data_IF_503427863537
#
_entry.id   IF_503427863537
#
_cell.length_a   1.000
_cell.length_b   1.000
_cell.length_c   1.000
_cell.angle_alpha   90.00
_cell.angle_beta   90.00
_cell.angle_gamma   90.00
#
_symmetry.space_group_name_H-M   'P 1'
#
loop_
_entity.id
_entity.type
_entity.pdbx_description
1 polymer ?
#
# COMPACT_ATOMS: atom_id res chain seq x y z
N UNK A 1 -16.75 7.12 14.44
CA UNK A 1 -17.10 7.95 13.12
C UNK A 1 -15.87 7.17 12.11
N UNK A 2 -14.61 7.15 12.23
CA UNK A 2 -13.86 6.50 11.68
C UNK A 2 -13.79 5.10 11.07
N UNK A 3 -13.61 4.11 12.39
CA UNK A 3 -14.13 2.69 12.02
C UNK A 3 -15.19 2.57 10.71
N UNK A 4 -16.57 3.22 11.23
CA UNK A 4 -17.56 2.73 9.82
C UNK A 4 -17.35 3.35 8.86
N UNK A 5 -16.87 4.88 8.74
CA UNK A 5 -16.35 5.20 7.41
C UNK A 5 -15.07 4.38 6.37
N UNK A 6 -14.43 4.55 7.10
CA UNK A 6 -13.29 3.41 6.82
C UNK A 6 -13.72 2.09 6.45
N UNK A 7 -14.72 1.06 7.05
CA UNK A 7 -15.20 -0.26 6.30
C UNK A 7 -16.47 0.23 5.40
N UNK A 8 -17.28 1.46 5.20
CA UNK A 8 -17.62 1.31 4.16
C UNK A 8 -17.30 1.83 2.91
N UNK A 9 -16.05 2.71 2.84
CA UNK A 9 -15.08 2.84 1.62
C UNK A 9 -14.38 1.53 1.47
N UNK A 10 -13.69 1.01 2.03
CA UNK A 10 -13.00 -0.69 2.10
C UNK A 10 -14.17 -1.74 1.42
N UNK A 11 -15.40 -1.45 1.40
CA UNK A 11 -16.01 -2.22 1.07
C UNK A 11 -16.56 -2.07 -0.71
N UNK A 12 -16.24 -0.62 -1.29
CA UNK A 12 -16.89 -0.12 -1.93
C UNK A 12 -18.15 0.63 -2.03
N UNK A 13 -18.32 0.88 -0.97
CA UNK A 13 -20.19 1.85 -1.02
C UNK A 13 -19.25 2.84 -1.56
N UNK A 14 -20.82 3.01 -2.40
CA UNK A 14 -20.24 4.38 -3.63
C UNK A 14 -20.12 5.72 -2.78
N UNK A 15 -21.42 5.96 -2.18
CA UNK A 15 -21.47 7.24 -1.78
C UNK A 15 -20.11 7.42 -0.41
N UNK A 16 -19.44 6.61 -0.08
CA UNK A 16 -18.39 6.76 1.05
C UNK A 16 -17.30 7.35 0.29
N UNK A 17 -16.40 6.64 -1.27
CA UNK A 17 -15.87 6.99 -2.08
C UNK A 17 -16.13 8.05 -2.67
N UNK A 18 -17.15 8.50 -3.15
CA UNK A 18 -17.03 10.18 -3.54
C UNK A 18 -17.22 10.87 -2.85
N UNK A 19 -17.92 10.83 -1.29
CA UNK A 19 -18.00 11.83 -0.61
C UNK A 19 -16.39 12.22 -0.38
N UNK A 20 -15.83 11.06 0.05
CA UNK A 20 -14.02 11.31 0.44
C UNK A 20 -13.54 11.15 -0.38
N UNK A 21 -13.55 11.45 -2.09
CA UNK A 21 -13.27 12.06 -2.84
C UNK A 21 -13.35 13.41 -2.83
N UNK A 22 -15.12 14.15 -3.19
CA UNK A 22 -15.64 15.42 -3.02
C UNK A 22 -14.79 16.03 -2.16
N UNK A 23 -14.36 15.40 -0.89
CA UNK A 23 -14.00 16.30 0.12
C UNK A 23 -12.93 16.22 0.80
N UNK A 24 -11.81 15.57 -0.19
CA UNK A 24 -10.16 15.59 -0.81
C UNK A 24 -10.19 16.38 -1.79
N UNK A 25 -10.73 16.33 -2.78
CA UNK A 25 -10.59 17.05 -4.14
C UNK A 25 -10.97 18.88 -3.46
N UNK A 26 -11.81 19.02 -2.74
CA UNK A 26 -12.18 20.47 -2.33
C UNK A 26 -11.06 20.79 -1.47
N UNK A 27 -10.34 19.98 -0.28
CA UNK A 27 -9.48 20.16 0.52
C UNK A 27 -8.25 20.68 -0.19
N UNK A 28 -7.69 20.19 -1.26
CA UNK A 28 -6.54 20.03 -2.22
C UNK A 28 -6.44 21.25 -3.28
N UNK A 29 -7.71 21.79 -3.60
CA UNK A 29 -8.44 22.46 -4.18
C UNK A 29 -7.93 24.37 -3.54
N UNK A 30 -8.65 24.11 -2.50
CA UNK A 30 -8.84 25.29 -1.46
C UNK A 30 -7.70 25.51 -0.75
N UNK A 31 -6.63 24.75 -0.96
CA UNK A 31 -5.51 24.48 0.60
C UNK A 31 -6.34 24.47 2.02
N UNK A 32 -7.19 23.88 1.69
CA UNK A 32 -7.61 23.91 3.55
C UNK A 32 -7.49 22.17 4.06
N UNK A 33 -7.91 21.96 5.62
CA UNK A 33 -7.01 20.68 5.44
C UNK A 33 -8.29 20.51 6.21
N UNK A 34 -8.48 19.28 5.88
CA UNK A 34 -9.89 18.44 6.34
C UNK A 34 -9.47 18.12 7.90
N UNK A 35 -10.78 18.17 8.66
CA UNK A 35 -10.82 18.45 10.45
C UNK A 35 -10.17 17.19 10.25
N UNK A 36 -9.54 16.99 11.65
CA UNK A 36 -7.92 15.73 12.15
C UNK A 36 -9.53 13.98 12.01
N UNK A 37 -10.22 14.51 12.40
CA UNK A 37 -11.47 13.25 13.22
C UNK A 37 -11.57 12.69 11.57
N UNK A 38 -11.86 13.40 10.46
CA UNK A 38 -11.81 12.29 9.65
C UNK A 38 -10.92 12.44 8.19
N UNK A 39 -9.66 13.22 8.64
CA UNK A 39 -8.47 13.33 7.59
C UNK A 39 -7.97 12.34 7.04
N UNK A 40 -7.82 11.08 8.07
CA UNK A 40 -7.34 9.28 7.67
C UNK A 40 -8.39 9.37 6.24
N UNK A 41 -9.68 9.04 6.58
CA UNK A 41 -10.01 8.19 5.85
C UNK A 41 -10.64 9.33 4.64
N UNK A 42 -10.28 10.46 4.58
CA UNK A 42 -10.79 11.32 3.14
C UNK A 42 -9.78 11.09 2.45
N UNK A 43 -8.30 11.42 3.29
CA UNK A 43 -7.32 11.39 2.54
C UNK A 43 -6.73 10.41 1.87
N UNK A 44 -6.97 9.01 2.31
CA UNK A 44 -6.12 7.61 1.94
C UNK A 44 -7.56 7.57 0.85
N UNK A 45 -8.98 7.20 1.01
CA UNK A 45 -9.79 6.71 -0.44
C UNK A 45 -9.94 8.12 -1.20
N UNK A 46 -9.89 9.38 -0.40
CA UNK A 46 -9.71 10.65 -1.99
C UNK A 46 -8.77 9.91 -3.01
N UNK A 47 -7.73 9.60 -2.67
CA UNK A 47 -6.06 9.14 -3.29
C UNK A 47 -6.85 8.09 -4.41
N UNK A 48 -7.29 7.51 -3.79
CA UNK A 48 -8.21 6.15 -4.55
C UNK A 48 -8.31 6.61 -5.70
N UNK A 49 -8.95 8.00 -6.53
CA UNK A 49 -9.49 8.71 -7.63
C UNK A 49 -8.50 10.24 -7.99
N UNK A 50 -7.35 9.91 -7.24
CA UNK A 50 -6.74 11.46 -7.36
C UNK A 50 -5.78 11.41 -8.87
N UNK A 51 -6.02 12.61 -9.60
CA UNK A 51 -5.09 13.47 -10.41
C UNK A 51 -3.98 12.62 -9.89
N UNK A 52 -3.14 13.23 -11.32
CA UNK A 52 -1.50 13.46 -10.86
C UNK A 52 -1.69 14.62 -10.34
N UNK A 53 -2.24 15.70 -10.88
CA UNK A 53 -2.00 16.86 -10.34
C UNK A 53 -2.05 17.47 -8.78
N UNK A 54 -3.19 16.26 -7.99
CA UNK A 54 -3.88 16.01 -6.92
C UNK A 54 -2.63 15.31 -5.65
N UNK A 55 -2.45 14.37 -6.70
CA UNK A 55 -1.16 13.35 -5.78
C UNK A 55 0.07 14.09 -5.80
N UNK A 56 0.83 15.11 -6.65
CA UNK A 56 1.82 15.62 -6.79
C UNK A 56 1.53 16.78 -5.68
N UNK A 57 0.16 17.36 -5.43
CA UNK A 57 -0.39 18.92 -4.43
C UNK A 57 0.25 17.94 -2.99
N UNK A 58 -0.27 16.54 -2.94
CA UNK A 58 -0.38 16.32 -1.57
C UNK A 58 1.07 15.96 -1.14
N UNK A 59 1.78 15.02 -2.16
CA UNK A 59 3.53 15.10 -2.06
C UNK A 59 3.93 16.35 -1.35
N UNK A 60 4.08 17.38 -2.13
CA UNK A 60 4.58 18.97 -2.05
C UNK A 60 3.92 19.10 -0.64
N UNK A 61 2.58 19.02 -0.21
CA UNK A 61 2.37 19.58 0.95
C UNK A 61 3.27 18.33 2.14
N UNK A 62 3.22 17.23 2.22
CA UNK A 62 4.21 16.41 3.01
C UNK A 62 5.35 17.16 2.75
N UNK A 63 5.91 17.12 1.62
CA UNK A 63 7.25 17.97 1.64
C UNK A 63 7.78 19.00 2.01
N UNK A 64 6.64 20.07 2.13
CA UNK A 64 6.90 21.22 2.90
C UNK A 64 6.44 21.02 4.41
N UNK A 65 5.63 20.00 4.93
CA UNK A 65 5.26 19.98 6.16
C UNK A 65 6.61 19.86 7.12
N UNK A 66 6.66 21.01 8.32
CA UNK A 66 7.60 20.38 9.47
C UNK A 66 6.93 19.43 10.45
N UNK A 67 5.24 19.19 10.76
CA UNK A 67 4.45 18.69 11.34
C UNK A 67 4.81 17.20 11.18
N UNK A 68 5.72 16.04 12.07
CA UNK A 68 6.25 14.51 11.97
C UNK A 68 4.21 13.65 11.83
N UNK A 69 3.53 14.30 12.39
CA UNK A 69 2.05 13.85 12.21
C UNK A 69 1.41 13.83 11.55
N UNK A 70 1.60 15.36 10.27
CA UNK A 70 0.91 15.36 9.29
C UNK A 70 2.19 14.56 8.02
N UNK A 71 3.14 15.00 8.59
CA UNK A 71 3.88 13.82 6.90
C UNK A 71 3.57 12.64 7.54
N UNK A 72 3.44 11.64 8.27
CA UNK A 72 3.05 10.54 8.53
C UNK A 72 1.62 10.46 7.74
N UNK A 73 0.54 11.15 8.32
CA UNK A 73 -0.73 11.38 7.55
C UNK A 73 -0.51 11.40 6.07
N UNK A 74 -0.06 11.97 5.92
CA UNK A 74 0.26 11.90 4.17
C UNK A 74 1.00 10.99 3.42
N UNK A 75 1.83 10.70 4.01
CA UNK A 75 2.64 9.08 3.51
C UNK A 75 1.60 8.07 3.17
N UNK A 76 0.32 7.91 4.43
CA UNK A 76 0.06 7.02 4.43
C UNK A 76 -1.39 7.05 3.33
N UNK A 77 -1.80 8.20 3.10
CA UNK A 77 -2.42 8.82 2.16
C UNK A 77 -2.15 8.13 0.87
N UNK A 78 -1.08 8.94 0.79
CA UNK A 78 0.30 8.94 -0.76
C UNK A 78 0.11 7.62 -0.72
N UNK A 79 0.11 6.66 -0.35
CA UNK A 79 0.18 4.83 -0.19
C UNK A 79 -1.29 4.38 -0.80
N UNK A 80 -2.53 5.42 -0.64
CA UNK A 80 -3.57 4.82 -1.03
C UNK A 80 -3.86 5.27 -2.51
N UNK A 81 -3.17 5.38 -2.98
CA UNK A 81 -3.59 5.51 -4.45
C UNK A 81 -3.51 4.26 -5.03
N UNK A 82 -4.40 4.19 -6.57
CA UNK A 82 -4.87 3.21 -7.32
C UNK A 82 -4.59 3.35 -8.48
N UNK A 83 -2.97 4.11 -8.87
CA UNK A 83 -2.51 4.22 -9.73
C UNK A 83 -1.30 3.40 -9.88
N UNK A 84 -0.97 2.58 -10.15
CA UNK A 84 0.74 2.33 -10.22
C UNK A 84 1.69 2.73 -10.36
N UNK A 85 1.23 4.07 -11.73
CA UNK A 85 2.26 5.05 -11.83
C UNK A 85 2.43 5.93 -10.81
N UNK A 86 1.65 6.28 -9.83
CA UNK A 86 1.40 7.49 -8.79
C UNK A 86 2.39 6.66 -7.94
N UNK A 87 1.85 4.82 -7.57
CA UNK A 87 2.64 4.58 -6.73
C UNK A 87 4.14 4.08 -6.68
N UNK A 88 4.52 3.93 -8.31
CA UNK A 88 5.91 3.79 -8.74
C UNK A 88 6.84 5.32 -8.50
N UNK A 89 6.19 6.00 -8.63
CA UNK A 89 6.64 7.30 -8.61
C UNK A 89 7.57 7.62 -6.95
N UNK A 90 6.37 7.19 -5.95
CA UNK A 90 6.34 7.23 -4.46
C UNK A 90 7.54 6.51 -3.91
N UNK A 91 7.35 5.25 -4.16
CA UNK A 91 8.35 4.55 -4.17
C UNK A 91 10.00 4.25 -4.51
N UNK A 92 9.66 5.41 -5.65
CA UNK A 92 11.16 5.85 -5.43
C UNK A 92 11.60 7.06 -5.53
N UNK A 93 10.68 7.31 -4.69
CA UNK A 93 11.28 9.10 -3.63
C UNK A 93 11.95 8.75 -2.49
N UNK A 94 11.32 7.28 -1.67
CA UNK A 94 11.75 6.16 -0.89
C UNK A 94 13.46 6.43 -0.84
N UNK A 95 13.84 5.68 -1.97
CA UNK A 95 15.46 5.55 -2.06
C UNK A 95 16.12 6.56 -2.54
N UNK A 96 15.19 7.75 -2.98
CA UNK A 96 15.70 8.43 -3.46
C UNK A 96 16.92 8.67 -4.73
N UNK A 97 16.24 7.40 -5.70
CA UNK A 97 16.61 7.26 -6.84
C UNK A 97 15.92 8.06 -7.88
N UNK A 98 16.21 8.68 -9.04
CA UNK A 98 15.16 9.33 -10.01
C UNK A 98 15.86 10.69 -10.03
N UNK A 99 16.35 11.14 -11.50
CA UNK A 99 16.47 12.39 -12.05
C UNK A 99 15.25 13.80 -11.26
N UNK A 100 15.71 14.74 -10.64
CA UNK A 100 14.93 15.49 -10.36
C UNK A 100 13.83 15.68 -8.95
N UNK A 101 14.28 14.39 -8.77
CA UNK A 101 13.05 13.96 -7.10
C UNK A 101 14.05 14.71 -6.45
N UNK A 102 13.29 15.84 -5.43
CA UNK A 102 13.59 16.12 -4.33
C UNK A 102 13.12 15.61 -3.28
N UNK A 103 13.74 14.96 -2.27
CA UNK A 103 13.34 14.06 -1.15
C UNK A 103 14.18 14.93 0.43
N UNK A 104 13.08 14.71 1.13
CA UNK A 104 13.62 15.57 2.38
C UNK A 104 12.88 14.57 3.72
N UNK A 105 12.96 13.17 3.42
CA UNK A 105 12.35 12.46 4.16
C UNK A 105 13.56 12.06 5.52
N UNK A 106 12.93 12.33 6.61
CA UNK A 106 13.65 11.56 7.84
C UNK A 106 13.97 10.20 7.53
N UNK A 107 15.12 9.21 8.44
CA UNK A 107 15.04 7.69 8.16
C UNK A 107 14.40 6.88 8.21
N UNK A 108 13.08 6.73 9.10
CA UNK A 108 12.21 6.12 9.34
C UNK A 108 10.78 6.52 8.70
N UNK A 109 10.77 7.40 7.54
CA UNK A 109 10.02 8.13 7.06
C UNK A 109 9.96 7.52 5.22
N UNK A 110 11.28 6.70 4.91
CA UNK A 110 11.72 5.97 4.15
C UNK A 110 11.07 4.67 3.58
N UNK A 111 11.21 4.29 5.09
CA UNK A 111 10.36 2.74 5.05
C UNK A 111 9.28 2.48 5.49
N UNK A 112 8.39 4.00 6.09
CA UNK A 112 7.21 3.88 6.51
C UNK A 112 6.37 4.26 4.71
N UNK A 113 7.38 4.87 3.72
CA UNK A 113 6.21 5.03 2.40
C UNK A 113 6.23 3.77 1.83
N UNK A 114 7.02 2.84 1.76
CA UNK A 114 7.34 1.47 1.33
C UNK A 114 5.98 0.70 2.29
N UNK A 115 5.62 0.99 3.84
CA UNK A 115 4.63 0.33 4.78
C UNK A 115 3.10 0.88 3.98
N UNK A 116 3.52 1.84 4.01
CA UNK A 116 1.84 2.45 2.98
C UNK A 116 1.22 2.20 1.95
N UNK A 117 2.44 2.23 1.15
CA UNK A 117 1.89 1.29 -0.15
C UNK A 117 1.36 -0.15 -0.17
N UNK A 118 2.09 -1.05 0.72
CA UNK A 118 2.05 -2.32 1.10
C UNK A 118 0.59 -2.70 1.63
N UNK A 119 0.49 -1.92 2.32
CA UNK A 119 -0.60 -2.12 3.57
C UNK A 119 -1.72 -1.39 2.66
N UNK A 120 -2.11 -0.49 2.11
CA UNK A 120 -3.43 0.39 1.91
C UNK A 120 -4.05 -0.77 1.05
N UNK A 121 -3.71 -1.44 -0.10
CA UNK A 121 -3.95 -2.08 -0.92
C UNK A 121 -3.61 -3.12 -1.84
N UNK A 122 -4.07 -4.47 -2.16
CA UNK A 122 -3.79 -5.23 -3.48
C UNK A 122 -2.87 -4.28 -4.60
N UNK A 123 -3.38 -3.37 -4.96
CA UNK A 123 -2.58 -2.58 -6.17
C UNK A 123 -1.78 -1.82 -5.23
N UNK A 124 -1.32 -1.32 -4.04
CA UNK A 124 -0.04 -0.93 -3.70
C UNK A 124 1.08 -2.65 -3.43
N UNK A 125 0.76 -3.74 -3.46
CA UNK A 125 1.47 -4.85 -3.12
C UNK A 125 2.29 -5.23 -3.88
N UNK A 126 1.37 -5.09 -5.74
CA UNK A 126 1.65 -5.38 -6.66
C UNK A 126 2.85 -4.09 -7.35
N UNK A 127 2.18 -2.98 -7.04
CA UNK A 127 3.28 -1.38 -7.18
C UNK A 127 4.63 -2.33 -6.77
N UNK A 128 4.45 -2.36 -5.42
CA UNK A 128 5.86 -2.82 -4.80
C UNK A 128 6.25 -4.19 -5.10
N UNK A 129 5.90 -4.93 -5.73
CA UNK A 129 6.41 -6.19 -6.52
C UNK A 129 7.35 -5.99 -7.83
N UNK A 130 6.18 -5.06 -8.61
CA UNK A 130 6.71 -4.32 -9.92
C UNK A 130 7.88 -3.74 -9.67
N UNK A 131 7.89 -2.26 -8.57
CA UNK A 131 9.04 -1.55 -8.12
C UNK A 131 10.34 -2.65 -7.70
N UNK A 132 10.28 -4.05 -7.57
CA UNK A 132 10.92 -4.48 -6.92
C UNK A 132 11.59 -5.67 -7.92
N UNK A 133 10.47 -5.93 -8.98
CA UNK A 133 11.15 -6.75 -10.45
C UNK A 133 12.01 -6.00 -11.05
N UNK A 134 12.96 -5.05 -10.41
CA UNK A 134 14.43 -4.60 -11.07
C UNK A 134 15.57 -4.55 -10.06
N UNK A 135 16.44 -5.37 -10.65
CA UNK A 135 17.68 -5.35 -9.92
C UNK A 135 18.57 -4.38 -9.38
N UNK A 136 18.47 -3.60 -9.84
CA UNK A 136 19.21 -2.68 -9.54
C UNK A 136 18.42 -1.54 -8.47
N UNK A 137 16.81 -1.77 -8.57
CA UNK A 137 15.78 -0.71 -7.27
C UNK A 137 16.21 -1.71 -6.84
N UNK A 138 16.33 -3.01 -6.66
CA UNK A 138 16.41 -4.20 -5.04
C UNK A 138 17.43 -3.93 -4.77
N UNK A 139 18.87 -3.77 -5.38
CA UNK A 139 20.22 -3.07 -4.58
C UNK A 139 20.09 -1.81 -4.15
N UNK A 140 19.40 -0.99 -4.92
CA UNK A 140 19.58 0.30 -4.16
C UNK A 140 18.36 0.83 -2.76
N UNK A 141 17.57 -0.09 -2.58
CA UNK A 141 16.84 -0.19 -1.68
C UNK A 141 17.78 -1.54 -0.74
N UNK A 142 18.34 -2.14 -1.08
CA UNK A 142 18.76 -2.61 0.23
C UNK A 142 19.98 -1.40 0.45
N UNK A 143 20.68 -0.83 -0.33
CA UNK A 143 22.11 0.23 -0.20
C UNK A 143 21.36 1.43 0.39
N UNK A 144 20.05 1.65 0.67
CA UNK A 144 20.28 2.85 1.15
C UNK A 144 18.92 2.59 2.60
N UNK A 145 18.43 1.85 2.56
CA UNK A 145 17.12 0.92 3.56
C UNK A 145 17.65 0.30 4.84
N UNK A 146 18.98 -0.82 3.75
CA UNK A 146 19.67 -2.27 4.55
C UNK A 146 19.28 -3.23 4.42
N UNK A 147 19.51 -3.93 4.53
CA UNK A 147 19.11 -5.52 4.17
C UNK A 147 17.50 -6.34 5.15
N UNK A 148 17.83 -5.67 6.72
CA UNK A 148 16.89 -5.77 7.13
C UNK A 148 15.15 -5.30 6.87
N UNK A 149 15.12 -4.17 6.07
CA UNK A 149 14.06 -3.02 5.28
C UNK A 149 13.71 -4.36 4.30
N UNK A 150 14.42 -4.70 3.00
CA UNK A 150 14.20 -5.48 2.05
C UNK A 150 13.48 -6.50 2.80
N UNK A 151 13.83 -7.72 3.74
CA UNK A 151 13.37 -8.97 4.19
C UNK A 151 12.22 -8.55 4.62
N UNK A 152 11.73 -7.31 5.55
CA UNK A 152 10.57 -7.20 5.87
C UNK A 152 9.60 -7.02 5.16
N UNK A 153 9.86 -6.49 3.23
CA UNK A 153 9.27 -6.10 2.34
C UNK A 153 8.69 -7.30 2.03
N UNK A 154 9.92 -8.81 1.57
CA UNK A 154 9.93 -9.26 1.11
C UNK A 154 8.10 -10.37 2.19
N UNK A 155 8.76 -10.49 3.09
CA UNK A 155 7.01 -10.88 4.52
C UNK A 155 6.19 -9.99 4.17
N UNK A 156 6.66 -9.20 4.14
CA UNK A 156 4.98 -8.43 3.59
C UNK A 156 4.24 -8.55 2.67
N UNK A 157 5.13 -8.66 1.19
CA UNK A 157 4.34 -9.43 0.15
C UNK A 157 3.62 -10.74 0.12
N UNK A 158 4.84 -11.76 1.14
CA UNK A 158 4.20 -12.85 1.32
C UNK A 158 2.96 -12.76 2.44
N UNK A 159 2.88 -12.03 3.38
CA UNK A 159 1.27 -12.51 3.83
C UNK A 159 0.64 -11.57 3.48
N UNK A 160 0.42 -11.05 2.14
CA UNK A 160 -0.62 -10.64 1.19
C UNK A 160 -0.91 -11.56 0.20
N UNK A 161 -0.12 -12.66 -0.40
CA UNK A 161 -0.45 -13.29 -1.37
C UNK A 161 -1.22 -14.24 -0.87
N UNK A 162 -2.61 -14.52 -1.59
CA UNK A 162 -3.65 -15.42 -1.31
C UNK A 162 -3.90 -16.50 -2.53
N UNK A 163 -3.35 -15.97 -2.97
CA UNK A 163 -3.65 -16.98 -4.71
C UNK A 163 -2.25 -17.58 -5.42
N UNK A 164 -2.75 -18.58 -6.28
CA UNK A 164 -1.77 -18.98 -6.97
C UNK A 164 -1.18 -18.36 -7.60
N UNK A 165 -1.65 -17.04 -8.70
CA UNK A 165 -1.60 -16.46 -9.09
C UNK A 165 0.12 -15.29 -8.94
N UNK A 166 -0.30 -15.01 -7.36
CA UNK A 166 0.68 -13.84 -6.58
C UNK A 166 1.11 -14.27 -6.13
N UNK A 167 1.24 -16.23 -5.93
CA UNK A 167 2.70 -16.62 -5.43
C UNK A 167 3.30 -16.77 -6.67
N UNK A 168 2.63 -17.15 -7.93
CA UNK A 168 3.44 -16.83 -9.13
C UNK A 168 4.46 -15.82 -9.27
N UNK A 169 3.74 -14.02 -9.06
CA UNK A 169 4.51 -13.02 -8.68
C UNK A 169 5.47 -13.04 -8.08
N UNK A 170 5.64 -13.51 -6.97
CA UNK A 170 6.04 -13.56 -5.95
C UNK A 170 7.26 -14.85 -6.47
N UNK A 171 7.42 -15.66 -6.85
CA UNK A 171 8.11 -17.01 -7.42
C UNK A 171 8.98 -15.71 -8.47
N UNK A 172 8.22 -14.98 -9.46
CA UNK A 172 8.91 -14.41 -10.14
C UNK A 172 10.50 -13.04 -9.70
N UNK A 173 9.58 -12.21 -8.68
CA UNK A 173 10.52 -11.63 -7.84
C UNK A 173 11.40 -12.08 -7.46
N UNK A 174 11.48 -13.27 -6.51
CA UNK A 174 12.71 -14.30 -6.49
C UNK A 174 13.66 -14.63 -7.17
N UNK A 175 12.81 -14.93 -8.55
CA UNK A 175 14.16 -15.19 -10.00
C UNK A 175 14.48 -13.90 -10.25
N UNK A 176 14.27 -12.63 -10.08
CA UNK A 176 15.33 -11.19 -10.37
C UNK A 176 15.90 -10.67 -9.12
N UNK A 177 15.77 -10.57 -8.00
CA UNK A 177 16.60 -10.46 -6.83
C UNK A 177 17.73 -11.21 -6.51
N UNK A 178 17.11 -13.03 -7.03
CA UNK A 178 18.39 -14.23 -6.81
C UNK A 178 18.95 -13.74 -5.36
N UNK A 179 20.24 -13.85 -4.97
CA UNK A 179 21.19 -13.69 -3.82
C UNK A 179 20.44 -12.74 -2.82
N UNK A 180 19.85 -11.53 -3.56
CA UNK A 180 19.53 -10.56 -2.49
C UNK A 180 18.61 -10.79 -1.27
N UNK A 181 17.96 -12.07 -1.81
CA UNK A 181 17.07 -12.60 -0.58
C UNK A 181 17.56 -14.49 -0.43
N UNK A 182 18.40 -14.22 1.14
CA UNK A 182 18.79 -15.16 1.49
C UNK A 182 17.58 -16.51 1.42
N UNK A 183 18.07 -17.69 1.75
CA UNK A 183 17.43 -18.68 1.57
C UNK A 183 16.47 -18.87 2.05
N UNK A 184 16.89 -18.48 3.89
CA UNK A 184 16.20 -18.36 5.05
C UNK A 184 14.72 -17.56 4.64
N UNK A 185 14.97 -16.07 3.85
CA UNK A 185 13.76 -15.48 3.96
C UNK A 185 12.87 -15.84 2.68
N UNK A 186 13.68 -16.72 1.72
CA UNK A 186 12.93 -17.29 0.75
C UNK A 186 11.77 -18.25 1.01
N UNK A 187 12.04 -19.37 2.03
CA UNK A 187 11.58 -20.40 2.66
C UNK A 187 10.53 -19.57 3.42
N UNK A 188 10.76 -18.88 4.50
CA UNK A 188 9.81 -18.57 5.28
C UNK A 188 8.89 -17.69 4.52
N UNK A 189 8.83 -16.85 3.55
CA UNK A 189 8.24 -16.40 3.04
C UNK A 189 6.94 -17.54 2.04
N UNK A 190 8.13 -18.36 1.30
CA UNK A 190 7.14 -19.52 0.93
C UNK A 190 5.93 -20.23 1.87
N UNK A 191 6.64 -20.94 3.09
CA UNK A 191 5.85 -20.99 4.12
C UNK A 191 4.69 -20.17 4.67
N UNK A 192 5.24 -18.72 4.42
CA UNK A 192 3.42 -18.31 4.63
C UNK A 192 2.87 -17.62 3.82
N UNK A 193 3.07 -18.54 2.56
CA UNK A 193 2.25 -17.92 1.62
C UNK A 193 1.58 -19.73 1.58
N UNK A 194 2.14 -20.33 1.94
CA UNK A 194 1.67 -21.67 1.77
C UNK A 194 0.57 -21.80 2.72
N UNK A 195 0.80 -21.18 4.34
CA UNK A 195 -0.19 -20.93 5.21
C UNK A 195 -1.17 -20.22 4.90
N UNK A 196 -1.28 -19.11 3.88
CA UNK A 196 -2.23 -18.75 3.23
C UNK A 196 -3.07 -19.15 2.23
N UNK A 197 -2.96 -19.93 1.55
CA UNK A 197 -3.39 -20.53 0.70
C UNK A 197 -4.32 -21.95 1.44
N UNK A 198 -3.59 -22.73 2.33
CA UNK A 198 -4.37 -23.87 3.07
C UNK A 198 -5.62 -23.45 3.95
N UNK A 199 -4.91 -22.06 4.56
CA UNK A 199 -6.50 -21.55 4.76
C UNK A 199 -7.86 -21.54 4.52
N UNK A 200 -7.99 -20.77 3.05
CA UNK A 200 -9.34 -21.63 2.60
C UNK A 200 -9.55 -22.95 2.87
N UNK A 201 -9.09 -24.52 2.86
CA UNK A 201 -9.94 -25.52 3.10
C UNK A 201 -9.40 -26.09 4.36
N UNK A 202 -9.24 -24.92 5.48
CA UNK A 202 -8.83 -24.91 6.61
C UNK A 202 -10.16 -24.86 7.47
N UNK A 203 -10.96 -25.90 8.39
CA UNK A 203 -12.18 -25.68 8.99
C UNK A 203 -12.67 -23.91 9.66
N UNK A 204 -11.74 -23.89 9.61
CA UNK A 204 -12.12 -22.23 9.91
C UNK A 204 -12.54 -21.50 8.53
N UNK A 205 -11.47 -21.74 7.44
CA UNK A 205 -12.30 -20.80 5.68
C UNK A 205 -13.53 -21.41 5.74
N UNK A 206 -13.92 -23.02 6.36
CA UNK A 206 -15.37 -23.61 5.21
C UNK A 206 -16.09 -23.15 6.00
N UNK A 207 -15.94 -23.01 7.10
CA UNK A 207 -17.61 -22.09 8.29
C UNK A 207 -17.57 -21.04 7.79
N UNK A 208 -16.77 -19.97 7.25
CA UNK A 208 -16.61 -18.78 7.48
C UNK A 208 -17.22 -18.41 5.68
N UNK A 209 -17.19 -19.20 4.83
CA UNK A 209 -16.98 -19.16 3.44
C UNK A 209 -18.99 -19.79 3.84
N UNK A 210 -19.15 -20.43 4.31
CA UNK A 210 -20.69 -21.01 4.09
C UNK A 210 -21.29 -20.23 5.07
N UNK A 211 -21.40 -19.71 6.35
CA UNK A 211 -21.97 -18.51 6.61
C UNK A 211 -21.89 -17.38 6.09
N UNK A 212 -21.28 -16.63 4.63
CA UNK A 212 -20.86 -15.78 4.22
C UNK A 212 -21.85 -16.01 2.62
N UNK A 213 -21.81 -17.17 2.34
CA UNK A 213 -22.49 -17.40 1.34
C UNK A 213 -24.40 -17.87 1.59
N UNK A 214 -24.79 -18.10 3.14
CA UNK A 214 -26.22 -17.84 3.43
C UNK A 214 -26.68 -16.69 3.66
N UNK A 215 -25.53 -15.41 4.14
CA UNK A 215 -25.83 -14.22 4.88
C UNK A 215 -25.57 -13.29 4.23
N UNK A 216 -25.06 -13.46 3.20
CA UNK A 216 -24.62 -12.29 2.46
C UNK A 216 -24.92 -12.13 1.38
N UNK A 217 -25.58 -13.08 0.68
CA UNK A 217 -26.64 -13.45 -0.22
C UNK A 217 -27.99 -12.95 -0.03
N UNK A 218 -28.49 -11.87 1.36
CA UNK A 218 -29.53 -11.82 1.40
C UNK A 218 -29.91 -10.39 1.48
N UNK A 219 -29.11 -9.57 0.82
CA UNK A 219 -29.18 -8.35 0.66
C UNK A 219 -29.77 -8.09 -1.10
N UNK A 220 -30.15 -8.64 -1.63
CA UNK A 220 -30.47 -8.70 -3.06
C UNK A 220 -32.12 -9.14 -3.24
N UNK A 221 -32.86 -9.15 -2.46
CA UNK A 221 -34.28 -9.67 -2.05
C UNK A 221 -34.86 -8.52 -1.95
#
# INVERSE_FOLDING_TARGET
KQLISTWACRIGYSECLDKTHEAFSAAVRDNTKVHPDVATVVYCYGMHRATDEEFVTMYKRMFNSQNSAERTLLIDALGCSQSMDQLDAFLTTSIGAGVGIEVNYFEAERTRVLQAVYSASRTGVDALIKFLDDWDIADDLIYYLEQPVFNSVIAAIAARTNTEQELNQLKQLFATVGEMAPENVVSAALETVQSNLDWHSSLEGVIVAEFLEKYAGWVEA
#
